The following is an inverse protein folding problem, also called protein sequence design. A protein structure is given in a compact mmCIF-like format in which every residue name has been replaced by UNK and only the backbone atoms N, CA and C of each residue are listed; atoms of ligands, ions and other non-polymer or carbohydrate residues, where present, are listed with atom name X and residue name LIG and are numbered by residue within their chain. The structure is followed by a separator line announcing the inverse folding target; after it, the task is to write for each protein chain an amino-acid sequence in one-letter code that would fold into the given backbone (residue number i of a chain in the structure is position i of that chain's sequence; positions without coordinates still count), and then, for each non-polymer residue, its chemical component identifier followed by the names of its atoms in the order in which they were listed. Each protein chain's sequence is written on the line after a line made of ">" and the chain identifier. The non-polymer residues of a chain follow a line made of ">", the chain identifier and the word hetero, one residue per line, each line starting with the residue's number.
data_IF_325455548117
#
_entry.id   IF_325455548117
#
_cell.length_a   1.000
_cell.length_b   1.000
_cell.length_c   1.000
_cell.angle_alpha   90.00
_cell.angle_beta   90.00
_cell.angle_gamma   90.00
#
_symmetry.space_group_name_H-M   'P 1'
#
loop_
_entity.id
_entity.type
_entity.pdbx_description
1 polymer ?
#
# COMPACT_ATOMS: atom_id res chain seq x y z
N UNK A 1 12.21 4.56 -0.32
CA UNK A 1 11.21 3.46 -1.61
C UNK A 1 11.96 3.26 -2.76
N UNK A 2 12.31 2.15 -3.43
CA UNK A 2 13.01 1.84 -4.79
C UNK A 2 12.42 2.82 -6.13
N UNK A 3 13.74 3.51 -6.98
CA UNK A 3 12.93 4.15 -8.06
C UNK A 3 12.36 3.65 -9.08
N UNK A 4 12.17 2.18 -9.19
CA UNK A 4 11.29 1.08 -9.95
C UNK A 4 9.30 1.44 -9.17
N UNK A 5 9.41 1.21 -7.95
CA UNK A 5 8.41 1.61 -7.35
C UNK A 5 7.55 2.99 -7.44
N UNK A 6 8.66 4.07 -7.22
CA UNK A 6 8.13 5.27 -7.51
C UNK A 6 7.75 5.77 -8.90
N UNK A 7 8.14 5.21 -10.03
CA UNK A 7 8.07 4.80 -11.18
C UNK A 7 6.79 4.36 -11.77
N UNK A 8 5.98 2.96 -11.45
CA UNK A 8 4.92 2.37 -11.49
C UNK A 8 3.76 3.09 -10.98
N UNK A 9 4.21 3.88 -9.43
CA UNK A 9 3.07 4.37 -8.98
C UNK A 9 2.67 5.92 -10.33
N UNK A 10 3.56 6.27 -10.36
CA UNK A 10 3.79 7.38 -11.83
C UNK A 10 2.70 7.02 -12.63
N UNK A 11 3.19 6.09 -13.53
CA UNK A 11 2.08 5.02 -14.25
C UNK A 11 0.64 4.74 -14.19
N UNK A 12 0.77 4.22 -12.59
CA UNK A 12 -0.71 4.19 -12.01
C UNK A 12 -1.57 5.20 -11.62
N UNK A 13 -1.14 6.62 -11.65
CA UNK A 13 -1.84 7.44 -11.46
C UNK A 13 -1.99 8.32 -12.65
N UNK A 14 -1.16 8.27 -13.74
CA UNK A 14 -2.01 8.19 -15.30
C UNK A 14 -2.76 7.81 -15.78
N UNK A 15 -3.01 6.04 -15.46
CA UNK A 15 -3.81 5.03 -15.77
C UNK A 15 -5.21 5.58 -15.20
N UNK A 16 -5.00 5.47 -13.47
CA UNK A 16 -6.30 5.15 -12.68
C UNK A 16 -6.71 6.38 -12.38
N UNK A 17 -6.17 7.80 -12.48
CA UNK A 17 -6.43 8.99 -12.09
C UNK A 17 -7.12 8.62 -10.57
N UNK A 18 -6.20 8.40 -9.33
CA UNK A 18 -6.53 8.20 -7.89
C UNK A 18 -7.05 9.86 -7.37
N UNK A 19 -8.37 9.72 -6.48
CA UNK A 19 -8.77 10.70 -6.11
C UNK A 19 -8.61 10.94 -4.79
N UNK A 20 -8.57 12.30 -3.97
CA UNK A 20 -8.75 12.44 -2.42
C UNK A 20 -10.10 11.77 -1.81
N UNK A 21 -10.12 11.37 -0.43
CA UNK A 21 -8.89 11.60 0.16
C UNK A 21 -8.29 10.39 -0.18
N UNK A 22 -6.88 10.40 0.26
CA UNK A 22 -5.67 9.67 0.33
C UNK A 22 -5.17 9.09 1.64
N UNK A 23 -5.11 7.79 2.08
CA UNK A 23 -4.68 7.21 3.26
C UNK A 23 -2.77 6.36 2.25
N UNK A 24 -2.00 6.48 2.88
CA UNK A 24 -0.48 6.00 2.62
C UNK A 24 -0.67 5.46 3.93
N UNK A 25 -0.15 3.61 4.13
CA UNK A 25 -0.17 2.91 5.22
C UNK A 25 1.45 2.57 4.82
N UNK A 26 2.31 3.00 6.15
CA UNK A 26 3.76 3.00 6.09
C UNK A 26 4.44 4.40 5.39
N UNK A 27 3.90 5.38 6.07
CA UNK A 27 4.23 6.43 5.23
C UNK A 27 5.66 7.07 5.52
N UNK A 28 6.36 6.33 6.44
CA UNK A 28 7.41 7.01 7.25
C UNK A 28 8.53 7.05 5.80
N UNK A 29 9.04 8.26 5.91
CA UNK A 29 10.28 8.91 4.94
C UNK A 29 10.91 8.54 5.46
N UNK A 30 11.68 6.89 4.81
CA UNK A 30 13.15 6.75 5.60
C UNK A 30 13.78 6.60 3.92
N UNK A 31 13.46 6.21 2.70
CA UNK A 31 14.15 6.34 1.25
C UNK A 31 13.73 6.85 0.35
N UNK A 32 12.75 7.64 0.97
CA UNK A 32 11.65 8.57 -0.61
C UNK A 32 10.48 8.16 -0.13
N UNK A 33 9.09 8.72 -1.21
CA UNK A 33 8.09 8.89 -1.17
C UNK A 33 7.18 9.30 -2.50
N UNK A 34 5.91 8.58 -2.41
CA UNK A 34 4.84 9.10 -3.50
C UNK A 34 3.94 9.72 -3.41
N UNK A 35 3.91 10.46 -2.05
CA UNK A 35 3.19 11.37 -1.39
C UNK A 35 3.16 12.89 -2.77
N UNK A 36 4.06 12.87 -3.46
CA UNK A 36 4.40 14.12 -4.74
C UNK A 36 3.71 13.83 -5.87
N UNK A 37 3.18 12.49 -5.97
CA UNK A 37 2.50 11.95 -7.26
C UNK A 37 0.92 11.73 -6.96
N UNK A 38 0.54 11.91 -5.59
CA UNK A 38 -0.71 11.33 -5.15
C UNK A 38 -1.68 12.93 -5.09
N UNK A 39 -3.08 12.80 -5.14
CA UNK A 39 -3.95 13.93 -4.36
C UNK A 39 -3.41 14.29 -2.99
N UNK A 40 -2.89 15.55 -3.11
CA UNK A 40 -2.89 16.33 -1.59
C UNK A 40 -3.84 16.92 -0.60
N UNK A 41 -5.15 16.99 -1.22
CA UNK A 41 -6.08 17.41 -0.28
C UNK A 41 -6.65 16.26 0.47
N UNK A 42 -6.69 16.35 1.97
CA UNK A 42 -7.32 15.41 2.78
C UNK A 42 -6.00 13.82 2.60
N UNK A 43 -5.22 14.41 2.41
CA UNK A 43 -3.98 12.84 2.52
C UNK A 43 -3.72 13.34 4.16
N UNK A 44 -3.50 11.73 4.00
CA UNK A 44 -3.45 11.46 5.73
C UNK A 44 -2.46 10.20 5.17
N UNK A 45 -1.02 10.15 6.07
CA UNK A 45 0.33 9.57 6.25
C UNK A 45 0.06 9.19 7.68
N UNK A 46 0.11 7.27 7.68
CA UNK A 46 -0.07 6.69 8.78
C UNK A 46 1.40 5.53 8.68
N UNK A 47 1.67 6.04 10.33
CA UNK A 47 2.51 4.89 10.52
C UNK A 47 2.95 4.74 11.97
N UNK A 48 3.80 3.36 12.53
CA UNK A 48 3.86 2.93 14.08
C UNK A 48 4.63 4.05 14.31
N UNK A 49 5.37 4.69 13.55
CA UNK A 49 6.99 4.97 13.83
C UNK A 49 6.57 6.79 13.94
N UNK A 50 7.07 7.59 14.57
CA UNK A 50 6.68 9.30 14.35
C UNK A 50 8.27 9.49 13.05
N UNK A 51 7.78 10.35 12.38
CA UNK A 51 8.44 11.05 11.34
C UNK A 51 8.45 11.43 10.51
N UNK A 52 9.42 11.79 9.44
CA UNK A 52 8.58 12.70 8.25
C UNK A 52 8.13 11.89 7.22
N UNK A 53 6.62 12.79 6.99
CA UNK A 53 5.75 11.54 5.99
C UNK A 53 4.67 11.34 7.26
N UNK A 54 4.78 11.02 7.92
CA UNK A 54 4.03 10.58 9.01
C UNK A 54 2.87 11.96 9.82
N UNK A 55 1.70 11.77 9.18
CA UNK A 55 0.22 12.74 9.84
C UNK A 55 -0.40 12.03 11.58
N UNK A 56 -0.23 10.80 10.82
CA UNK A 56 -1.20 9.83 12.62
C UNK A 56 -0.50 8.42 12.36
N UNK A 57 0.27 8.84 13.84
CA UNK A 57 0.47 7.46 14.43
C UNK A 57 -0.54 6.47 14.65
N UNK A 58 -0.67 5.31 14.40
CA UNK A 58 -1.43 4.29 14.43
C UNK A 58 -0.90 3.17 13.53
N UNK A 59 -1.07 1.77 13.54
CA UNK A 59 -0.79 0.44 13.52
C UNK A 59 -2.42 0.14 12.91
N UNK A 60 -1.70 -0.15 10.99
CA UNK A 60 -2.99 -0.48 10.31
C UNK A 60 -3.62 -2.28 10.58
N UNK A 61 -3.27 -2.99 12.01
CA UNK A 61 -3.82 -4.01 12.91
C UNK A 61 -4.59 -3.77 13.14
N UNK A 62 -4.63 -2.75 13.57
CA UNK A 62 -5.83 -1.96 14.61
C UNK A 62 -6.36 -0.56 14.22
N UNK A 63 -6.57 0.04 13.04
CA UNK A 63 -6.99 1.22 12.35
C UNK A 63 -7.45 1.76 13.64
N UNK A 64 -8.08 3.22 13.91
CA UNK A 64 -8.68 3.99 14.22
C UNK A 64 -9.96 3.39 13.64
N UNK A 65 -10.95 3.84 14.39
CA UNK A 65 -12.76 4.10 13.70
C UNK A 65 -12.85 4.78 12.47
N UNK A 66 -12.40 6.20 12.96
CA UNK A 66 -12.27 7.21 11.91
C UNK A 66 -11.81 7.11 10.46
N UNK A 67 -10.97 5.74 10.33
CA UNK A 67 -10.57 5.82 9.21
C UNK A 67 -11.31 4.93 8.17
N UNK A 68 -12.05 4.23 8.91
CA UNK A 68 -12.95 3.38 8.17
C UNK A 68 -14.08 3.99 7.14
N UNK A 69 -14.15 3.26 5.65
CA UNK A 69 -14.99 3.98 4.89
C UNK A 69 -14.50 5.29 3.92
N UNK A 70 -13.38 6.15 4.55
CA UNK A 70 -13.28 7.28 4.44
C UNK A 70 -12.67 7.79 3.25
N UNK A 71 -11.55 6.78 2.86
CA UNK A 71 -10.64 7.20 1.93
C UNK A 71 -11.14 6.45 0.32
N UNK A 72 -10.79 7.13 -0.74
CA UNK A 72 -10.95 7.07 -2.10
C UNK A 72 -10.09 6.37 -3.15
N UNK A 73 -8.47 6.64 -2.30
CA UNK A 73 -8.11 5.43 -2.30
C UNK A 73 -6.55 5.18 -1.28
N UNK A 74 -6.18 4.43 -0.92
CA UNK A 74 -5.30 3.65 -0.06
C UNK A 74 -4.25 3.17 -0.90
N UNK A 75 -2.92 3.79 -0.29
CA UNK A 75 -1.36 3.35 -0.88
C UNK A 75 -1.01 2.59 0.32
N UNK A 76 0.11 1.54 -0.23
CA UNK A 76 0.58 0.61 1.04
C UNK A 76 1.95 0.07 -0.29
N UNK A 77 3.15 0.79 0.29
CA UNK A 77 4.26 0.45 -0.43
C UNK A 77 5.46 -0.22 0.36
N UNK A 78 5.87 -0.74 -0.40
CA UNK A 78 6.96 -1.72 0.47
C UNK A 78 6.90 -1.59 1.91
N UNK A 79 6.00 -2.38 2.97
CA UNK A 79 5.08 -1.60 3.82
C UNK A 79 4.58 -3.33 4.32
N UNK A 80 3.89 -4.16 3.67
CA UNK A 80 3.25 -5.45 4.20
C UNK A 80 4.71 -6.40 4.70
N UNK A 81 6.00 -6.54 3.83
CA UNK A 81 6.91 -6.99 4.32
C UNK A 81 7.68 -7.03 5.93
N UNK A 82 7.05 -5.82 6.60
CA UNK A 82 7.10 -5.14 7.59
C UNK A 82 6.22 -5.83 8.83
N UNK A 83 4.89 -5.98 8.36
CA UNK A 83 3.70 -6.39 9.03
C UNK A 83 4.11 -8.07 9.57
N UNK A 84 3.72 -7.76 10.78
CA UNK A 84 3.25 -9.64 11.17
C UNK A 84 2.36 -10.22 10.86
N UNK A 85 1.28 -9.68 10.43
CA UNK A 85 -0.25 -10.33 9.77
C UNK A 85 -0.35 -9.64 8.49
N UNK A 86 0.06 -9.57 7.80
CA UNK A 86 -0.41 -8.70 6.31
C UNK A 86 -1.59 -8.99 5.74
N UNK A 87 -2.05 -10.39 5.97
CA UNK A 87 -3.87 -10.76 5.74
C UNK A 87 -4.61 -9.47 6.49
N UNK A 88 -4.30 -9.55 7.60
CA UNK A 88 -4.91 -8.81 8.59
C UNK A 88 -5.22 -7.08 8.26
N UNK A 89 -3.73 -6.55 7.51
CA UNK A 89 -3.42 -5.48 7.46
C UNK A 89 -4.60 -4.94 5.66
N UNK A 90 -4.32 -5.87 4.87
CA UNK A 90 -5.08 -5.97 3.59
C UNK A 90 -6.49 -5.92 3.81
N UNK A 91 -6.98 -6.65 4.90
CA UNK A 91 -8.61 -6.96 5.90
C UNK A 91 -8.71 -5.09 6.09
N UNK A 92 -7.84 -4.71 6.94
CA UNK A 92 -8.08 -3.16 7.25
C UNK A 92 -8.05 -2.02 6.30
N UNK A 93 -6.96 -2.41 4.88
CA UNK A 93 -6.59 -1.62 4.63
C UNK A 93 -8.25 -1.66 3.18
N UNK A 94 -9.03 -2.72 3.42
CA UNK A 94 -9.62 -2.48 2.52
C UNK A 94 -11.49 -2.05 2.80
N UNK A 95 -11.27 -1.89 4.52
CA UNK A 95 -12.18 -1.40 5.50
C UNK A 95 -12.29 0.22 5.66
N UNK A 96 -10.66 0.47 4.72
CA UNK A 96 -10.79 2.06 5.47
C UNK A 96 -10.87 2.76 3.76
N UNK A 97 -11.26 2.22 2.87
CA UNK A 97 -11.98 2.30 1.67
C UNK A 97 -13.28 2.44 1.28
N UNK A 98 -13.64 3.87 1.14
CA UNK A 98 -14.93 3.93 0.01
C UNK A 98 -15.12 2.48 -0.70
N UNK A 99 -16.15 2.76 -1.26
CA UNK A 99 -17.01 1.58 -2.03
C UNK A 99 -16.53 2.14 -3.58
N UNK A 100 -16.10 1.15 -4.48
CA UNK A 100 -15.07 2.10 -5.90
C UNK A 100 -13.97 2.46 -5.25
N UNK A 101 -13.13 2.48 -4.12
CA UNK A 101 -12.25 2.92 -4.02
C UNK A 101 -11.08 2.18 -4.20
N UNK A 102 -9.58 2.75 -4.56
CA UNK A 102 -8.70 2.56 -5.18
C UNK A 102 -7.56 2.02 -4.37
N UNK A 103 -6.79 0.93 -4.38
CA UNK A 103 -5.80 0.03 -3.51
C UNK A 103 -4.76 0.28 -4.73
N UNK A 104 -3.95 1.17 -4.04
CA UNK A 104 -2.18 0.94 -4.64
C UNK A 104 -1.10 0.33 -3.96
N UNK A 105 -0.93 -0.62 -4.21
CA UNK A 105 -0.10 -1.68 -3.30
C UNK A 105 1.67 -2.19 -4.04
N UNK A 106 2.69 -2.09 -2.90
CA UNK A 106 3.95 -2.73 -3.63
C UNK A 106 4.12 -3.97 -2.38
N UNK A 107 4.79 -4.84 -3.18
CA UNK A 107 5.56 -6.29 -1.88
C UNK A 107 6.90 -6.42 -2.55
N UNK A 108 7.67 -6.40 -1.23
CA UNK A 108 9.09 -7.38 -2.00
C UNK A 108 8.74 -8.93 -2.43
N UNK A 109 9.52 -9.74 -3.14
CA UNK A 109 9.59 -10.93 -3.57
C UNK A 109 11.32 -11.11 -3.33
N UNK A 110 11.89 -11.19 -4.83
CA UNK A 110 13.13 -11.28 -4.83
C UNK A 110 13.89 -10.33 -3.99
N UNK A 111 13.89 -10.07 -2.93
CA UNK A 111 14.91 -8.88 -2.19
C UNK A 111 15.25 -8.96 -1.30
N UNK A 112 16.83 -8.54 -0.57
CA UNK A 112 17.81 -8.99 0.50
C UNK A 112 16.90 -8.88 1.03
N UNK A 113 17.02 -9.63 2.81
CA UNK A 113 16.67 -9.04 3.86
C UNK A 113 16.66 -8.10 4.23
N UNK A 114 16.08 -7.20 5.21
CA UNK A 114 16.43 -6.12 5.35
C UNK A 114 15.10 -5.70 6.46
N UNK A 115 15.81 -4.78 7.39
CA UNK A 115 14.96 -4.53 8.67
C UNK A 115 14.37 -2.91 8.55
N UNK A 116 13.14 -2.68 9.08
CA UNK A 116 12.72 -1.81 9.34
C UNK A 116 11.02 -1.91 9.81
N UNK A 117 11.05 -2.03 10.86
CA UNK A 117 12.43 -2.81 12.16
C UNK A 117 12.42 -3.85 12.28
N UNK A 118 11.58 -4.58 11.17
CA UNK A 118 11.60 -6.17 11.00
C UNK A 118 11.64 -6.53 10.08
N UNK A 119 11.64 -7.76 9.22
CA UNK A 119 11.60 -8.48 7.70
C UNK A 119 11.08 -9.61 7.70
N UNK A 120 9.44 -9.72 7.76
CA UNK A 120 8.87 -11.19 7.86
C UNK A 120 8.35 -11.89 6.86
N UNK A 121 8.13 -11.18 5.32
CA UNK A 121 7.41 -11.82 4.80
C UNK A 121 7.71 -11.67 3.04
N UNK A 122 7.48 -12.55 2.18
CA UNK A 122 7.88 -12.23 0.68
C UNK A 122 6.78 -12.73 0.15
N UNK A 123 6.35 -11.99 -0.71
CA UNK A 123 5.14 -12.26 -1.65
C UNK A 123 5.00 -12.46 -2.90
N UNK A 124 4.44 -13.58 -3.57
CA UNK A 124 4.44 -13.95 -5.17
C UNK A 124 3.38 -13.02 -5.51
N UNK A 125 3.61 -13.07 -6.92
CA UNK A 125 1.74 -12.79 -7.35
C UNK A 125 0.95 -13.32 -7.30
N UNK A 126 0.78 -14.60 -7.38
CA UNK A 126 -0.35 -15.21 -6.82
C UNK A 126 -1.27 -15.39 -5.60
N UNK A 127 -0.09 -15.10 -4.55
CA UNK A 127 -0.08 -14.85 -3.11
C UNK A 127 -0.92 -13.83 -2.67
N UNK A 128 -0.13 -12.42 -3.88
CA UNK A 128 -0.60 -11.04 -3.11
C UNK A 128 -1.89 -11.21 -4.36
N UNK A 129 -2.39 -11.83 -4.79
CA UNK A 129 -3.90 -11.70 -5.44
C UNK A 129 -4.38 -12.76 -4.69
N UNK A 130 -4.63 -13.36 -4.44
CA UNK A 130 -5.41 -14.70 -3.37
C UNK A 130 -5.65 -13.63 -1.88
N UNK A 131 -4.33 -12.88 -1.67
CA UNK A 131 -5.12 -11.91 -0.19
C UNK A 131 -5.97 -10.74 -0.46
N UNK A 132 -5.67 -10.20 -1.92
CA UNK A 132 -6.59 -9.40 -2.34
C UNK A 132 -8.32 -9.49 -2.14
N UNK A 133 -8.47 -10.76 -3.11
CA UNK A 133 -9.16 -11.41 -3.68
C UNK A 133 -10.38 -11.94 -2.11
N UNK A 134 -9.54 -12.70 -1.28
CA UNK A 134 -9.79 -12.94 -0.18
C UNK A 134 -10.48 -11.75 0.55
N UNK A 135 -10.32 -10.55 1.18
CA UNK A 135 -10.58 -9.17 1.68
C UNK A 135 -11.60 -8.83 0.62
N UNK A 136 -12.41 -8.99 -0.65
CA UNK A 136 -13.40 -8.70 -1.33
C UNK A 136 -12.78 -7.58 -2.08
N UNK A 137 -11.32 -7.41 -2.42
CA UNK A 137 -10.90 -6.44 -3.84
C UNK A 137 -11.71 -7.45 -5.28
N UNK A 138 -11.99 -6.60 -6.08
CA UNK A 138 -12.10 -7.09 -7.60
C UNK A 138 -11.25 -6.08 -8.48
N UNK A 139 -11.33 -6.22 -9.85
CA UNK A 139 -10.21 -5.43 -10.76
C UNK A 139 -9.03 -5.65 -10.61
N UNK A 140 -8.54 -6.53 -10.11
CA UNK A 140 -7.33 -6.70 -9.29
C UNK A 140 -6.09 -7.27 -10.57
N UNK A 141 -5.39 -6.06 -10.88
CA UNK A 141 -4.29 -6.10 -11.61
C UNK A 141 -2.83 -5.88 -10.56
N UNK A 142 -2.29 -7.49 -10.80
CA UNK A 142 -0.92 -7.92 -10.53
C UNK A 142 -0.10 -7.80 -11.81
N UNK A 143 0.77 -6.99 -11.51
CA UNK A 143 2.53 -6.85 -12.13
C UNK A 143 3.85 -7.03 -11.54
N UNK A 144 4.80 -7.25 -12.06
CA UNK A 144 6.25 -7.57 -11.72
C UNK A 144 6.89 -6.17 -12.30
N UNK A 145 8.36 -6.85 -11.57
CA UNK A 145 9.25 -5.99 -12.22
C UNK A 145 10.37 -6.85 -13.60
N UNK A 146 10.21 -7.17 -14.52
CA UNK A 146 10.77 -7.42 -15.56
C UNK A 146 10.98 -9.26 -15.22
N UNK A 147 11.83 -9.79 -15.83
CA UNK A 147 12.18 -11.29 -15.24
C UNK A 147 13.27 -11.17 -14.30
N UNK A 148 12.80 -11.87 -13.17
CA UNK A 148 13.41 -12.63 -12.05
C UNK A 148 13.00 -10.74 -11.23
N UNK A 149 11.51 -10.82 -10.42
CA UNK A 149 10.91 -9.57 -10.12
C UNK A 149 11.59 -9.83 -8.70
N UNK A 150 12.06 -8.00 -8.44
CA UNK A 150 12.35 -7.79 -7.16
C UNK A 150 10.95 -7.41 -6.06
N UNK A 151 10.40 -7.21 -6.56
CA UNK A 151 8.57 -6.81 -6.27
C UNK A 151 7.32 -7.43 -6.78
N UNK A 152 6.42 -7.02 -6.20
CA UNK A 152 5.10 -7.44 -6.96
C UNK A 152 3.91 -6.23 -6.77
N UNK A 153 3.62 -5.98 -7.74
CA UNK A 153 3.13 -4.52 -7.67
C UNK A 153 1.00 -4.80 -7.68
N UNK A 154 0.32 -4.32 -6.73
CA UNK A 154 -1.21 -4.46 -7.60
C UNK A 154 -1.69 -2.66 -7.82
N UNK A 155 -3.12 -3.35 -8.12
CA UNK A 155 -3.95 -2.35 -8.02
C UNK A 155 -5.49 -2.70 -8.00
N UNK A 156 -6.33 -2.23 -6.80
CA UNK A 156 -7.68 -3.16 -6.45
C UNK A 156 -8.62 -2.26 -6.71
N UNK A 157 -10.02 -2.69 -7.03
CA UNK A 157 -10.74 -1.70 -6.49
C UNK A 157 -11.60 -2.27 -5.25
N UNK A 158 -12.32 -1.58 -4.41
CA UNK A 158 -13.27 -1.75 -3.09
C UNK A 158 -14.73 -2.20 -3.98
N UNK A 159 -15.27 -3.13 -3.74
CA UNK A 159 -16.48 -3.71 -4.02
C UNK A 159 -17.38 -2.66 -3.30
#
# INVERSE_FOLDING_TARGET
>A
MRGEVKGWVGRVVAEYAPTAPVLDVGSLDINGTCRDLLPTDGYIGMDMRLGTGVDLLADILKPPKTLLERFNTVVCLETLEHVTEPWTAIDNIYRCLRHGGLFIGSWCFAYPIHGEPNDYWRCTPDGFRYLLDQAGFYETRIETEGEGPRGVFAVARKA
#
